data_IF_301292639943
#
_entry.id   IF_301292639943
#
_cell.length_a   1.000
_cell.length_b   1.000
_cell.length_c   1.000
_cell.angle_alpha   90.00
_cell.angle_beta   90.00
_cell.angle_gamma   90.00
#
_symmetry.space_group_name_H-M   'P 1'
#
loop_
_entity.id
_entity.type
_entity.pdbx_description
1 polymer ?
#
# COMPACT_ATOMS: atom_id res chain seq x y z
N UNK A 1 -57.58 3.16 -49.53
CA UNK A 1 -58.44 3.98 -49.18
C UNK A 1 -58.88 3.89 -47.56
N UNK A 2 -58.38 5.22 -46.93
CA UNK A 2 -59.39 5.66 -45.64
C UNK A 2 -59.24 4.90 -43.84
N UNK A 3 -58.08 5.57 -43.68
CA UNK A 3 -58.17 6.27 -42.53
C UNK A 3 -59.33 6.92 -41.54
N UNK A 4 -59.35 6.47 -40.14
CA UNK A 4 -59.93 6.42 -38.86
C UNK A 4 -59.38 6.83 -37.34
N UNK A 5 -58.66 7.53 -37.74
CA UNK A 5 -58.00 8.15 -36.58
C UNK A 5 -58.95 8.25 -35.36
N UNK A 6 -58.28 7.88 -34.32
CA UNK A 6 -58.92 8.26 -32.74
C UNK A 6 -57.50 8.33 -31.81
N UNK A 7 -57.02 9.19 -30.70
CA UNK A 7 -56.47 9.86 -30.22
C UNK A 7 -56.69 9.43 -28.74
N UNK A 8 -55.50 9.62 -27.65
CA UNK A 8 -55.85 9.65 -26.65
C UNK A 8 -55.51 8.28 -25.29
N UNK A 9 -54.40 7.89 -24.88
CA UNK A 9 -54.24 8.00 -23.15
C UNK A 9 -52.89 8.19 -23.32
N UNK A 10 -52.45 9.46 -22.23
CA UNK A 10 -50.86 9.61 -22.20
C UNK A 10 -51.10 8.94 -20.71
N UNK A 11 -50.60 7.63 -19.99
CA UNK A 11 -49.99 7.18 -19.28
C UNK A 11 -48.63 6.80 -19.10
N UNK A 12 -47.92 7.89 -18.33
CA UNK A 12 -46.80 7.36 -17.66
C UNK A 12 -46.38 6.18 -17.06
N UNK A 13 -45.53 5.29 -17.22
CA UNK A 13 -45.36 4.47 -16.38
C UNK A 13 -43.55 4.76 -16.44
N UNK A 14 -43.58 5.52 -15.07
CA UNK A 14 -42.02 5.45 -14.25
C UNK A 14 -41.48 4.14 -14.90
N UNK A 15 -40.66 4.05 -15.75
CA UNK A 15 -39.43 2.88 -15.26
C UNK A 15 -38.34 3.22 -14.75
N UNK A 16 -38.45 2.56 -13.33
CA UNK A 16 -37.59 3.16 -11.87
C UNK A 16 -36.73 1.97 -13.05
N UNK A 17 -35.77 2.81 -13.26
CA UNK A 17 -34.62 2.22 -13.83
C UNK A 17 -33.77 2.14 -12.24
N UNK A 18 -34.03 0.71 -11.88
CA UNK A 18 -33.44 -0.12 -10.35
C UNK A 18 -32.16 0.15 -10.89
N UNK A 19 -31.47 1.51 -10.94
CA UNK A 19 -30.21 0.99 -11.16
C UNK A 19 -29.27 -0.26 -10.33
N UNK A 20 -28.79 -0.86 -11.60
CA UNK A 20 -28.53 -1.97 -11.20
C UNK A 20 -26.98 -2.05 -10.54
N UNK A 21 -27.24 -2.34 -9.48
CA UNK A 21 -25.83 -2.16 -7.94
C UNK A 21 -25.00 -2.83 -9.43
N UNK A 22 -24.05 -2.12 -9.75
CA UNK A 22 -23.01 -2.19 -10.64
C UNK A 22 -21.90 -3.03 -9.42
N UNK A 23 -22.38 -4.26 -9.61
CA UNK A 23 -21.05 -5.53 -8.39
C UNK A 23 -20.12 -4.92 -9.42
N UNK A 24 -19.27 -4.19 -9.87
CA UNK A 24 -17.67 -4.82 -10.30
C UNK A 24 -17.54 -4.87 -9.31
N UNK A 25 -16.66 -5.93 -9.07
CA UNK A 25 -15.48 -6.36 -8.03
C UNK A 25 -14.70 -5.05 -7.94
N UNK A 26 -14.68 -4.67 -6.48
CA UNK A 26 -13.91 -3.77 -6.39
C UNK A 26 -12.11 -3.99 -6.32
N UNK A 27 -11.05 -3.62 -7.07
CA UNK A 27 -10.33 -4.18 -7.62
C UNK A 27 -8.49 -3.89 -6.85
N UNK A 28 -9.11 -4.79 -5.53
CA UNK A 28 -8.39 -5.15 -4.32
C UNK A 28 -6.64 -4.66 -5.26
N UNK A 29 -6.07 -3.94 -5.74
CA UNK A 29 -4.62 -3.91 -6.23
C UNK A 29 -3.25 -4.18 -5.34
N UNK A 30 -3.84 -3.98 -3.95
CA UNK A 30 -2.77 -4.54 -2.90
C UNK A 30 -3.16 -5.64 -2.81
N UNK A 31 -3.99 -6.79 -3.03
CA UNK A 31 -4.23 -8.31 -2.73
C UNK A 31 -3.22 -8.87 -4.16
N UNK A 32 -2.53 -8.14 -4.98
CA UNK A 32 -2.13 -8.45 -6.65
C UNK A 32 -0.75 -8.68 -6.21
N UNK A 33 -0.09 -7.83 -4.71
CA UNK A 33 0.89 -7.92 -4.61
C UNK A 33 1.67 -8.52 -3.24
N UNK A 34 0.56 -8.82 -2.51
CA UNK A 34 0.76 -9.23 -0.79
C UNK A 34 1.30 -10.21 -0.77
N UNK A 35 2.28 -10.98 0.01
CA UNK A 35 3.07 -11.69 -0.49
C UNK A 35 4.26 -11.41 1.01
N UNK A 36 5.61 -12.11 1.16
CA UNK A 36 6.59 -12.04 1.77
C UNK A 36 7.77 -11.86 0.69
N UNK A 37 8.18 -10.62 0.66
CA UNK A 37 9.65 -10.51 0.27
C UNK A 37 11.07 -10.61 1.60
N UNK A 38 12.17 -11.15 0.78
CA UNK A 38 13.06 -11.55 1.30
C UNK A 38 14.08 -10.69 0.61
N UNK A 39 14.79 -10.29 1.04
CA UNK A 39 15.85 -9.32 0.89
C UNK A 39 16.93 -8.48 1.85
N UNK A 40 17.57 -7.32 1.32
CA UNK A 40 18.50 -6.46 1.84
C UNK A 40 18.29 -5.21 2.26
N UNK A 41 17.88 -4.48 3.41
CA UNK A 41 18.18 -3.66 4.34
C UNK A 41 19.22 -2.57 4.64
N UNK A 42 19.40 -1.72 3.62
CA UNK A 42 20.49 -0.55 3.18
C UNK A 42 19.78 0.74 4.22
N UNK A 43 20.93 1.41 5.74
CA UNK A 43 20.47 2.13 6.12
C UNK A 43 21.53 3.72 5.95
N UNK A 44 20.69 4.25 6.27
CA UNK A 44 21.45 5.77 6.38
C UNK A 44 20.78 6.25 7.74
N UNK A 45 21.72 7.46 8.26
CA UNK A 45 21.04 7.73 8.61
C UNK A 45 21.83 9.22 8.44
N UNK A 46 20.72 10.34 8.40
CA UNK A 46 21.59 11.69 7.57
C UNK A 46 22.07 11.15 6.16
N UNK A 47 23.00 12.34 5.99
CA UNK A 47 24.35 11.31 4.92
C UNK A 47 25.40 10.34 5.44
N UNK A 48 24.86 9.97 6.30
CA UNK A 48 26.13 8.73 6.78
C UNK A 48 25.42 7.46 6.62
N UNK A 49 26.18 6.50 6.05
CA UNK A 49 26.00 4.90 5.39
C UNK A 49 26.15 4.56 6.55
N UNK A 50 25.17 3.40 6.70
CA UNK A 50 25.27 2.24 7.77
C UNK A 50 25.58 0.85 7.13
N UNK A 51 25.94 -0.33 7.96
CA UNK A 51 26.34 -1.77 7.26
C UNK A 51 24.90 -2.16 7.01
N UNK A 52 24.59 -2.78 6.05
CA UNK A 52 23.65 -3.34 5.60
C UNK A 52 22.94 -4.40 6.32
N UNK A 53 21.73 -4.95 6.62
CA UNK A 53 21.17 -5.51 7.02
C UNK A 53 20.45 -6.85 5.69
N UNK A 54 21.28 -8.02 6.13
CA UNK A 54 20.85 -9.21 5.03
C UNK A 54 19.87 -9.67 5.81
N UNK A 55 19.12 -10.78 5.09
CA UNK A 55 18.22 -11.45 5.29
C UNK A 55 17.23 -10.52 5.94
N UNK A 56 16.92 -9.05 5.86
CA UNK A 56 15.48 -8.50 5.89
C UNK A 56 14.07 -9.14 5.04
N UNK A 57 13.28 -8.81 5.87
CA UNK A 57 11.82 -8.97 5.20
C UNK A 57 11.13 -7.95 5.19
N UNK A 58 10.09 -7.81 4.56
CA UNK A 58 8.69 -7.23 3.75
C UNK A 58 7.69 -7.31 3.29
N UNK A 59 6.59 -7.88 4.58
CA UNK A 59 5.64 -8.30 4.67
C UNK A 59 4.18 -7.01 4.10
N UNK A 60 3.96 -7.73 2.77
CA UNK A 60 2.48 -6.99 2.35
C UNK A 60 1.17 -7.83 2.59
N UNK A 61 0.55 -6.96 2.73
CA UNK A 61 -0.97 -7.82 3.19
C UNK A 61 -2.15 -6.26 2.54
N UNK A 62 -3.23 -6.96 1.87
CA UNK A 62 -4.33 -6.39 1.65
C UNK A 62 -4.77 -6.18 2.74
N UNK A 63 -5.91 -5.48 2.77
CA UNK A 63 -6.70 -4.34 3.53
C UNK A 63 -8.33 -4.42 3.42
N UNK A 64 -9.08 -4.32 3.85
CA UNK A 64 -10.65 -4.51 3.58
C UNK A 64 -10.96 -2.91 2.12
N UNK A 65 -10.39 -1.86 2.81
CA UNK A 65 -10.51 -0.62 2.18
C UNK A 65 -9.80 -0.84 1.17
N UNK A 66 -9.20 -1.99 0.64
CA UNK A 66 -8.45 -1.62 -0.93
C UNK A 66 -7.33 -1.46 -0.69
N UNK A 67 -6.56 -0.65 0.43
CA UNK A 67 -5.35 -0.76 0.80
C UNK A 67 -4.15 -1.49 1.32
N UNK A 68 -2.46 -1.23 1.64
CA UNK A 68 -2.32 -2.66 2.09
C UNK A 68 -1.76 -2.13 3.51
N UNK A 69 -1.16 -3.06 4.01
CA UNK A 69 -0.54 -3.07 5.37
C UNK A 69 0.57 -3.66 5.09
N UNK A 70 1.83 -3.15 5.26
CA UNK A 70 3.26 -3.37 5.03
C UNK A 70 3.99 -3.33 6.35
N UNK A 71 4.11 -4.16 6.85
CA UNK A 71 5.65 -4.42 7.84
C UNK A 71 6.65 -4.89 7.60
N UNK A 72 7.62 -3.71 7.89
CA UNK A 72 8.82 -3.57 7.40
C UNK A 72 9.32 -4.57 8.90
N UNK A 73 10.10 -5.50 9.07
CA UNK A 73 10.47 -6.38 9.69
C UNK A 73 11.58 -6.11 10.67
N UNK A 74 11.77 -6.17 12.03
CA UNK A 74 12.82 -5.51 13.05
C UNK A 74 14.12 -5.59 12.36
N UNK A 75 14.80 -4.28 12.85
CA UNK A 75 16.40 -4.37 12.17
C UNK A 75 17.36 -3.97 13.31
N UNK A 76 18.54 -3.50 12.93
CA UNK A 76 19.44 -2.88 13.92
C UNK A 76 19.50 -3.77 15.15
N UNK A 77 20.86 -3.68 15.83
CA UNK A 77 21.34 -4.37 17.22
C UNK A 77 21.21 -3.57 18.61
N UNK A 78 21.33 -4.25 19.72
CA UNK A 78 21.43 -3.32 21.09
C UNK A 78 20.59 -2.15 21.42
N UNK A 79 21.35 -1.19 21.74
CA UNK A 79 20.08 -0.18 22.15
C UNK A 79 19.39 0.74 20.83
N UNK A 80 19.72 0.16 19.76
CA UNK A 80 19.13 0.72 18.48
C UNK A 80 18.60 -0.51 17.68
N UNK A 81 18.06 -1.09 18.62
CA UNK A 81 17.18 -2.89 17.43
C UNK A 81 15.68 -2.21 17.74
N UNK A 82 15.38 -2.25 16.63
CA UNK A 82 13.60 -1.52 15.94
C UNK A 82 13.02 -3.75 16.41
N UNK A 83 11.99 -3.47 16.88
CA UNK A 83 11.23 -4.55 16.67
C UNK A 83 10.08 -4.43 15.32
N UNK A 84 9.33 -5.25 14.69
CA UNK A 84 8.52 -4.97 13.45
C UNK A 84 7.90 -3.32 13.22
N UNK A 85 7.90 -2.96 12.09
CA UNK A 85 7.12 -1.49 11.81
C UNK A 85 5.78 -2.16 10.85
N UNK A 86 4.56 -1.86 11.64
CA UNK A 86 3.09 -1.90 10.63
C UNK A 86 2.68 -1.05 10.33
N UNK A 87 2.73 -0.79 8.93
CA UNK A 87 2.75 0.60 8.54
C UNK A 87 1.11 0.54 7.99
N UNK A 88 -0.40 0.62 7.75
CA UNK A 88 -1.11 0.55 7.46
C UNK A 88 -1.82 1.20 6.75
N UNK A 89 -2.67 1.08 6.00
CA UNK A 89 -3.52 2.17 5.07
C UNK A 89 -2.53 2.84 3.72
N UNK A 90 -1.29 1.70 3.31
CA UNK A 90 -0.41 2.39 2.40
C UNK A 90 -1.43 2.11 1.19
N UNK A 91 -1.25 3.32 0.07
CA UNK A 91 -2.14 3.41 -1.09
C UNK A 91 -1.19 2.72 -2.14
N UNK A 92 -1.67 1.63 -2.64
CA UNK A 92 -1.40 0.97 -3.65
C UNK A 92 -1.85 1.27 -5.08
N UNK A 93 -1.02 1.56 -5.88
CA UNK A 93 -1.62 2.50 -7.86
C UNK A 93 -0.94 1.45 -8.86
N UNK A 94 -1.41 0.97 -9.74
CA UNK A 94 -1.04 -0.12 -10.35
C UNK A 94 -0.53 0.69 -11.83
N UNK A 95 0.40 0.53 -12.09
CA UNK A 95 1.05 1.55 -13.39
C UNK A 95 1.54 -0.07 -14.81
N UNK A 96 2.36 0.31 -15.84
CA UNK A 96 2.29 -0.84 -17.17
C UNK A 96 3.38 -1.80 -16.08
N UNK A 97 3.43 -3.15 -16.77
CA UNK A 97 4.20 -4.15 -16.74
C UNK A 97 4.19 -4.50 -15.25
N UNK A 98 3.08 -4.72 -14.94
CA UNK A 98 2.20 -5.36 -13.66
C UNK A 98 3.41 -4.63 -12.20
N UNK A 99 3.71 -3.47 -12.90
CA UNK A 99 4.28 -2.90 -11.51
C UNK A 99 3.29 -1.32 -10.96
N UNK A 100 3.43 -2.03 -9.35
CA UNK A 100 2.51 -1.25 -8.59
C UNK A 100 3.36 -0.51 -7.04
N UNK A 101 2.73 1.14 -7.17
CA UNK A 101 3.59 1.87 -6.44
C UNK A 101 2.75 2.12 -5.23
N UNK A 102 3.89 2.05 -3.69
CA UNK A 102 2.72 2.21 -2.72
C UNK A 102 3.67 3.66 -2.11
N UNK A 103 2.59 4.05 -1.50
CA UNK A 103 3.08 5.80 -0.70
C UNK A 103 1.92 5.69 0.59
N UNK A 104 2.92 5.55 1.31
CA UNK A 104 1.81 5.86 3.07
C UNK A 104 2.57 6.59 3.55
N UNK A 105 2.03 7.42 4.77
CA UNK A 105 2.56 7.64 6.08
C UNK A 105 2.93 6.70 6.79
N UNK A 106 3.88 7.02 8.00
CA UNK A 106 4.04 6.11 8.71
C UNK A 106 3.80 6.35 10.08
N UNK A 107 2.76 6.09 10.61
CA UNK A 107 2.58 6.39 11.92
C UNK A 107 2.37 5.32 12.90
N UNK A 108 3.01 4.51 13.30
CA UNK A 108 3.04 3.51 14.41
C UNK A 108 4.59 3.25 15.29
N UNK A 109 4.41 1.75 15.86
CA UNK A 109 4.86 1.77 17.40
C UNK A 109 6.15 0.74 16.60
N UNK A 110 7.21 0.91 17.16
CA UNK A 110 8.21 -0.46 17.25
C UNK A 110 8.68 -0.47 18.73
N UNK A 111 8.17 -1.78 18.93
CA UNK A 111 8.07 -1.88 21.08
C UNK A 111 7.43 -0.61 21.34
N UNK A 112 8.31 0.05 22.23
CA UNK A 112 7.80 0.97 23.05
C UNK A 112 8.16 2.68 22.29
N UNK A 113 8.88 2.80 21.32
CA UNK A 113 9.16 3.51 20.53
C UNK A 113 8.29 3.95 19.62
N UNK A 114 7.54 5.50 19.16
CA UNK A 114 6.72 5.79 18.20
C UNK A 114 7.86 6.01 17.40
N UNK A 115 7.08 5.59 15.69
CA UNK A 115 7.97 5.75 14.61
C UNK A 115 7.30 6.29 13.51
N UNK A 116 7.51 7.41 13.06
CA UNK A 116 7.47 8.35 12.59
C UNK A 116 7.61 8.73 10.58
N UNK A 117 7.02 9.00 9.57
CA UNK A 117 7.90 9.42 8.37
C UNK A 117 6.99 8.57 7.13
N UNK A 118 7.58 8.56 6.22
CA UNK A 118 6.83 7.90 5.14
C UNK A 118 7.22 6.75 4.63
N UNK A 119 6.47 5.92 3.34
CA UNK A 119 6.87 4.61 3.01
C UNK A 119 6.09 5.02 1.29
N UNK A 120 7.48 4.39 0.84
CA UNK A 120 7.53 4.51 -0.83
C UNK A 120 7.84 3.96 -1.13
N UNK A 121 7.68 3.42 -2.53
CA UNK A 121 8.15 2.21 -3.12
C UNK A 121 7.59 2.02 -4.49
N UNK A 122 8.24 0.85 -4.96
CA UNK A 122 7.71 0.11 -6.13
C UNK A 122 7.85 -1.58 -5.88
N UNK A 123 6.76 -2.22 -6.61
CA UNK A 123 6.32 -3.88 -6.46
C UNK A 123 5.97 -4.63 -7.62
N UNK A 124 6.90 -5.48 -8.11
CA UNK A 124 6.46 -5.87 -9.69
C UNK A 124 5.86 -7.48 -8.93
N UNK A 125 4.60 -7.70 -9.41
CA UNK A 125 3.62 -9.02 -9.10
C UNK A 125 4.27 -10.33 -9.73
N UNK A 126 4.49 -10.44 -8.28
CA UNK A 126 4.99 -11.96 -7.96
C UNK A 126 7.19 -11.73 -8.30
N UNK A 127 7.67 -10.41 -8.44
CA UNK A 127 8.81 -10.03 -8.68
C UNK A 127 9.51 -9.52 -7.48
N UNK A 128 10.39 -8.54 -7.79
CA UNK A 128 11.26 -7.44 -6.87
C UNK A 128 10.16 -6.27 -6.50
N UNK A 129 10.37 -6.60 -5.09
CA UNK A 129 9.97 -4.98 -4.27
C UNK A 129 11.30 -4.02 -3.95
N UNK A 130 11.18 -3.48 -4.31
CA UNK A 130 11.97 -1.81 -4.01
C UNK A 130 11.55 -1.34 -3.20
N UNK A 131 11.57 -0.53 -1.92
CA UNK A 131 10.55 -0.28 -0.84
C UNK A 131 11.80 1.41 -0.13
N UNK A 132 11.63 2.26 0.16
CA UNK A 132 12.12 2.76 0.71
C UNK A 132 11.34 3.22 1.99
N UNK A 133 12.09 3.45 3.01
CA UNK A 133 11.05 3.75 4.75
C UNK A 133 11.79 5.18 4.68
N UNK A 134 10.68 6.06 5.34
CA UNK A 134 12.17 7.20 5.93
C UNK A 134 11.30 7.52 7.18
N UNK A 135 12.13 6.56 8.19
CA UNK A 135 11.81 6.28 9.26
C UNK A 135 12.38 7.67 10.73
N UNK A 136 11.79 7.82 11.63
CA UNK A 136 11.68 9.28 12.48
C UNK A 136 11.27 8.39 14.06
N UNK A 137 12.35 7.43 14.49
CA UNK A 137 12.12 7.27 15.52
C UNK A 137 11.84 8.73 16.93
N UNK A 138 10.93 8.20 17.57
CA UNK A 138 10.60 9.16 18.37
C UNK A 138 10.79 10.98 18.31
N UNK A 139 11.77 11.22 19.48
CA UNK A 139 11.86 12.59 19.20
C UNK A 139 13.50 12.67 18.49
N UNK A 140 14.00 11.78 17.69
CA UNK A 140 15.42 11.77 16.83
C UNK A 140 15.75 13.26 16.39
N UNK A 141 16.65 13.88 16.35
CA UNK A 141 16.35 15.02 15.17
C UNK A 141 16.51 14.54 13.96
N UNK A 142 17.24 13.51 13.40
CA UNK A 142 17.34 13.13 12.14
C UNK A 142 16.79 11.50 12.04
N UNK A 143 16.16 11.66 10.67
CA UNK A 143 15.18 10.35 10.07
C UNK A 143 16.28 9.34 9.74
N UNK A 144 16.31 7.90 9.60
CA UNK A 144 16.25 6.78 9.01
C UNK A 144 16.00 6.69 7.71
N UNK A 145 16.96 6.65 7.03
CA UNK A 145 16.58 5.87 5.37
C UNK A 145 16.78 4.45 5.19
N UNK A 146 15.86 3.77 5.17
CA UNK A 146 15.87 2.23 4.80
C UNK A 146 15.38 2.14 3.68
N UNK A 147 16.39 1.37 2.41
CA UNK A 147 15.86 1.28 1.63
C UNK A 147 16.07 -0.55 1.12
N UNK A 148 14.90 -0.95 1.36
CA UNK A 148 14.65 -2.50 0.78
C UNK A 148 14.29 -2.96 -0.50
N UNK A 149 15.53 -3.90 -0.97
CA UNK A 149 15.58 -4.59 -2.34
C UNK A 149 15.48 -6.18 -1.67
N UNK A 150 14.44 -6.85 -2.72
CA UNK A 150 13.94 -7.87 -2.17
C UNK A 150 13.24 -8.47 -3.27
N UNK A 151 12.65 -9.83 -2.99
CA UNK A 151 11.52 -10.93 -3.81
C UNK A 151 11.01 -11.76 -3.00
#
# INVERSE_FOLDING_TARGET
>A
MKLRTQLIMLVAILCMASCEKNDEPEINLAQDIAGVYNGQLTLSVGSTAMDPVENSKVTIKHQENGKAEVTLAGFGEGAMSFQDIVIKDVVVTKGGNDTYSLVGDIDAMSGTTNVTGNVEGTVIKGGKANITFTLKPGAMPMSINAVFNGQ
#
